data_IF_475216412371
#
_entry.id   IF_475216412371
#
_cell.length_a   1.000
_cell.length_b   1.000
_cell.length_c   1.000
_cell.angle_alpha   90.00
_cell.angle_beta   90.00
_cell.angle_gamma   90.00
#
_symmetry.space_group_name_H-M   'P 1'
#
loop_
_entity.id
_entity.type
_entity.pdbx_description
1 polymer ?
#
# COMPACT_ATOMS: atom_id res chain seq x y z
N UNK A 1 -8.34 -2.45 0.69
CA UNK A 1 -8.25 -3.04 2.52
C UNK A 1 -9.51 -2.49 3.37
N UNK A 2 -10.50 -3.03 3.76
CA UNK A 2 -11.28 -2.81 4.77
C UNK A 2 -10.74 -2.52 6.16
N UNK A 3 -11.10 -1.40 6.99
CA UNK A 3 -10.68 -1.00 8.16
C UNK A 3 -10.50 -2.78 9.20
N UNK A 4 -9.66 -2.86 9.91
CA UNK A 4 -9.16 -4.22 10.63
C UNK A 4 -8.68 -5.64 10.07
N UNK A 5 -8.50 -5.14 8.39
CA UNK A 5 -7.87 -6.55 7.79
C UNK A 5 -6.67 -6.75 8.43
N UNK A 6 -5.58 -6.23 9.03
CA UNK A 6 -4.46 -6.33 9.04
C UNK A 6 -4.59 -7.40 10.40
N UNK A 7 -5.27 -7.14 11.21
CA UNK A 7 -5.90 -7.56 12.43
C UNK A 7 -6.53 -8.22 12.62
N UNK A 8 -7.49 -8.45 11.47
CA UNK A 8 -8.22 -9.78 10.91
C UNK A 8 -7.13 -11.09 10.31
N UNK A 9 -6.26 -10.63 9.73
CA UNK A 9 -5.65 -11.33 9.35
C UNK A 9 -4.48 -11.83 10.10
N UNK A 10 -4.68 -11.68 11.44
CA UNK A 10 -3.55 -11.97 12.24
C UNK A 10 -2.01 -10.59 11.94
N UNK A 11 -1.74 -10.42 10.90
CA UNK A 11 -0.79 -8.81 10.57
C UNK A 11 -0.23 -8.12 11.30
N UNK A 12 0.56 -8.18 12.14
CA UNK A 12 0.36 -7.08 13.21
C UNK A 12 0.92 -5.69 12.52
N UNK A 13 0.60 -4.63 13.02
CA UNK A 13 1.23 -3.48 12.77
C UNK A 13 2.30 -3.05 13.48
N UNK A 14 3.55 -3.07 13.10
CA UNK A 14 4.75 -2.96 13.40
C UNK A 14 5.38 -1.08 13.85
N UNK A 15 4.72 -0.82 13.37
CA UNK A 15 4.75 0.93 13.23
C UNK A 15 3.71 1.86 12.84
N UNK A 16 3.41 3.20 13.56
CA UNK A 16 2.20 3.46 13.09
C UNK A 16 0.56 3.11 13.19
N UNK A 17 -0.16 3.36 12.76
CA UNK A 17 -1.81 2.60 12.81
C UNK A 17 -2.21 1.77 11.62
N UNK A 18 -3.23 1.14 12.01
CA UNK A 18 -4.00 0.64 10.64
C UNK A 18 -5.03 1.76 10.38
N UNK A 19 -5.26 1.24 8.77
CA UNK A 19 -6.18 2.14 8.67
C UNK A 19 -8.13 2.00 9.27
N UNK A 20 -8.25 3.36 9.02
CA UNK A 20 -9.56 3.40 9.62
C UNK A 20 -10.60 4.05 8.90
N UNK A 21 -11.64 4.72 9.10
CA UNK A 21 -12.71 5.38 8.71
C UNK A 21 -12.48 6.59 8.42
N UNK A 22 -11.14 7.05 8.61
CA UNK A 22 -10.92 8.64 8.47
C UNK A 22 -10.05 8.58 6.80
N UNK A 23 -9.80 6.96 6.62
CA UNK A 23 -9.14 6.68 5.38
C UNK A 23 -9.80 6.34 4.05
N UNK A 24 -10.91 5.74 4.25
CA UNK A 24 -12.13 5.34 3.43
C UNK A 24 -12.54 7.19 2.05
N UNK A 25 -12.58 6.80 1.25
CA UNK A 25 -13.34 7.74 0.75
C UNK A 25 -14.21 7.21 -0.79
N UNK A 26 -15.33 7.62 -0.81
CA UNK A 26 -15.43 7.89 -1.95
C UNK A 26 -15.73 8.42 -2.97
N UNK A 27 -15.24 7.69 -4.05
CA UNK A 27 -14.58 8.27 -5.70
C UNK A 27 -15.56 8.80 -6.14
N UNK A 28 -15.60 10.42 -6.39
CA UNK A 28 -16.44 11.43 -6.89
C UNK A 28 -16.90 11.04 -8.16
N UNK A 29 -18.20 11.17 -8.28
CA UNK A 29 -18.98 10.08 -9.48
C UNK A 29 -18.40 11.20 -10.34
N UNK A 30 -17.79 10.49 -11.63
CA UNK A 30 -16.97 11.31 -12.75
C UNK A 30 -16.10 11.88 -12.86
N UNK A 31 -14.90 11.06 -11.91
CA UNK A 31 -13.45 11.28 -11.96
C UNK A 31 -12.41 10.18 -12.23
N UNK A 32 -12.11 10.09 -13.26
CA UNK A 32 -10.86 8.73 -14.02
C UNK A 32 -9.95 8.18 -13.45
N UNK A 33 -9.51 8.98 -12.16
CA UNK A 33 -8.52 8.04 -11.54
C UNK A 33 -8.54 8.62 -9.49
N UNK A 34 -8.88 7.49 -8.94
CA UNK A 34 -8.89 7.81 -7.69
C UNK A 34 -7.61 7.40 -7.19
N UNK A 35 -7.05 8.69 -6.54
CA UNK A 35 -5.29 8.48 -6.02
C UNK A 35 -5.57 8.31 -4.55
N UNK A 36 -5.48 7.02 -3.86
CA UNK A 36 -5.34 6.92 -2.55
C UNK A 36 -4.83 8.21 -1.72
N UNK A 37 -4.77 8.40 -0.51
CA UNK A 37 -4.42 9.39 0.43
C UNK A 37 -3.36 8.81 1.20
N UNK A 38 -3.37 7.85 1.31
CA UNK A 38 -2.48 6.63 2.41
C UNK A 38 -2.59 5.08 2.18
N UNK A 39 -1.45 5.15 2.50
CA UNK A 39 -1.14 3.42 1.88
C UNK A 39 -0.64 2.68 3.40
N UNK A 40 -0.31 1.36 3.52
CA UNK A 40 0.36 0.88 4.37
C UNK A 40 1.50 0.41 4.04
N UNK A 41 2.67 0.12 4.07
CA UNK A 41 3.58 -0.98 3.95
C UNK A 41 4.41 -1.76 4.48
N UNK A 42 4.40 -2.81 3.94
CA UNK A 42 5.15 -4.20 4.40
C UNK A 42 6.53 -3.99 5.33
N UNK A 43 7.06 -4.72 6.02
CA UNK A 43 8.78 -4.26 6.71
C UNK A 43 9.34 -4.67 5.65
N UNK A 44 9.06 -5.95 4.51
CA UNK A 44 10.25 -5.73 3.56
C UNK A 44 10.65 -4.91 2.54
N UNK A 45 9.36 -3.95 2.00
CA UNK A 45 9.35 -2.81 1.75
C UNK A 45 10.26 -1.25 1.93
N UNK A 46 9.73 -1.56 3.48
CA UNK A 46 10.84 0.04 4.24
C UNK A 46 12.26 -0.77 4.51
N UNK A 47 12.63 -1.74 4.69
CA UNK A 47 13.80 -1.98 4.57
C UNK A 47 14.88 -1.83 3.07
N UNK A 48 14.02 -2.58 2.17
CA UNK A 48 14.21 -2.23 0.80
C UNK A 48 14.03 -1.05 0.15
N UNK A 49 13.64 -0.07 0.56
CA UNK A 49 13.69 1.14 -0.02
C UNK A 49 13.30 2.39 0.62
N UNK A 50 13.40 2.24 1.69
CA UNK A 50 13.46 3.18 3.03
C UNK A 50 14.85 3.68 3.47
N UNK A 51 15.73 2.24 3.39
CA UNK A 51 17.06 2.02 4.15
C UNK A 51 17.43 2.56 5.33
N UNK A 52 16.51 2.13 6.78
CA UNK A 52 16.33 2.65 7.71
C UNK A 52 15.62 3.87 8.25
N UNK A 53 15.45 4.64 7.26
CA UNK A 53 14.47 5.89 7.45
C UNK A 53 13.45 5.78 7.84
N UNK A 54 12.85 6.58 9.06
CA UNK A 54 11.06 6.71 9.52
C UNK A 54 10.41 6.45 7.96
N UNK A 55 9.55 5.29 8.36
CA UNK A 55 8.49 5.16 6.85
C UNK A 55 7.18 6.17 7.62
N UNK A 56 6.69 6.25 8.63
CA UNK A 56 5.55 6.95 8.36
C UNK A 56 5.79 8.28 8.51
N UNK A 57 4.56 8.97 7.56
CA UNK A 57 4.74 10.49 7.28
C UNK A 57 5.48 10.83 5.89
N UNK A 58 6.41 9.53 5.47
CA UNK A 58 6.93 9.51 4.13
C UNK A 58 5.67 9.42 2.88
N UNK A 59 5.98 10.07 2.05
CA UNK A 59 4.86 10.25 0.39
C UNK A 59 5.54 9.58 -0.28
N UNK A 60 4.56 8.92 -0.78
CA UNK A 60 4.99 7.93 -2.26
C UNK A 60 4.04 8.35 -3.70
N UNK A 61 4.56 7.87 -4.73
CA UNK A 61 3.85 8.29 -5.75
C UNK A 61 3.58 7.38 -7.17
N UNK A 62 2.67 7.03 -7.82
CA UNK A 62 3.19 6.36 -8.85
C UNK A 62 3.43 7.28 -9.90
N UNK A 63 4.80 7.10 -10.58
CA UNK A 63 5.61 7.04 -11.25
C UNK A 63 7.62 6.94 -10.95
N UNK A 64 7.40 6.83 -11.98
CA UNK A 64 9.52 7.27 -11.89
C UNK A 64 10.28 8.43 -12.36
N UNK A 65 9.76 9.32 -13.44
CA UNK A 65 9.96 10.22 -13.73
C UNK A 65 10.54 11.55 -12.47
N UNK A 66 11.88 12.28 -12.77
CA UNK A 66 11.49 13.73 -11.56
C UNK A 66 10.14 14.62 -12.02
N UNK A 67 10.06 14.77 -10.79
CA UNK A 67 8.67 16.06 -10.05
C UNK A 67 7.63 14.81 -10.27
N UNK A 68 7.58 13.26 -10.61
CA UNK A 68 6.18 12.74 -10.09
C UNK A 68 5.49 13.04 -8.78
N UNK A 69 4.38 13.72 -8.75
CA UNK A 69 3.70 13.71 -7.13
C UNK A 69 4.02 12.47 -6.77
N UNK A 70 3.85 12.51 -5.74
CA UNK A 70 3.96 11.41 -4.33
C UNK A 70 3.06 12.34 -3.06
N UNK A 71 1.64 11.51 -3.58
CA UNK A 71 0.44 12.18 -2.62
C UNK A 71 -0.35 11.05 -1.74
N UNK A 72 0.63 9.89 -1.73
CA UNK A 72 0.38 8.66 -1.01
C UNK A 72 1.18 9.02 0.16
N UNK A 73 1.08 9.39 1.66
CA UNK A 73 1.20 9.14 3.04
C UNK A 73 1.21 7.69 3.29
N UNK A 74 2.66 7.34 3.28
CA UNK A 74 2.61 5.85 4.64
C UNK A 74 2.65 6.48 5.72
N UNK A 75 0.83 5.85 6.32
CA UNK A 75 0.60 5.96 7.83
C UNK A 75 0.46 4.84 8.66
N UNK A 76 1.16 3.67 8.03
CA UNK A 76 1.44 2.12 9.00
C UNK A 76 2.63 1.61 8.22
N UNK A 77 3.06 0.51 9.04
CA UNK A 77 4.05 -0.14 8.92
C UNK A 77 3.65 -1.63 9.44
N UNK A 78 3.09 -2.43 8.41
CA UNK A 78 2.80 -4.44 9.16
C UNK A 78 3.76 -4.90 8.64
N UNK A 79 3.96 -6.03 9.45
CA UNK A 79 4.92 -7.11 9.38
C UNK A 79 4.19 -7.79 8.27
N UNK A 80 5.35 -8.74 7.93
CA UNK A 80 5.16 -9.22 6.58
C UNK A 80 4.62 -10.40 6.44
N UNK A 81 4.21 -10.96 5.74
CA UNK A 81 2.63 -12.03 5.43
C UNK A 81 3.50 -12.70 3.94
N UNK A 82 3.15 -14.10 4.63
CA UNK A 82 3.39 -15.02 2.82
C UNK A 82 1.67 -15.52 2.81
N UNK A 83 1.38 -14.84 1.54
CA UNK A 83 0.04 -14.77 0.51
C UNK A 83 -0.21 -15.87 -0.40
N UNK A 84 1.26 -16.31 -0.83
CA UNK A 84 1.17 -17.22 -1.72
C UNK A 84 1.77 -18.80 -1.89
N UNK A 85 2.62 -18.84 -0.74
CA UNK A 85 3.17 -20.11 -0.92
C UNK A 85 4.46 -19.81 0.53
N UNK A 86 4.77 -21.07 0.93
CA UNK A 86 5.67 -20.78 2.39
C UNK A 86 7.03 -20.52 2.22
N UNK A 87 7.23 -21.04 0.06
CA UNK A 87 8.54 -21.01 -0.01
C UNK A 87 9.04 -19.95 -1.20
N UNK A 88 7.93 -18.66 -0.95
CA UNK A 88 8.24 -17.74 -1.91
C UNK A 88 8.99 -16.54 -1.10
N UNK A 89 9.76 -16.00 -1.56
CA UNK A 89 10.25 -14.67 -0.79
C UNK A 89 9.25 -13.48 -0.55
N UNK A 90 9.29 -13.09 0.40
CA UNK A 90 8.24 -12.16 0.89
C UNK A 90 9.02 -10.87 -0.01
N UNK A 91 7.47 -10.06 -0.82
CA UNK A 91 7.62 -8.91 -1.90
C UNK A 91 8.04 -7.61 -0.87
N UNK A 92 8.14 -6.57 -1.19
CA UNK A 92 7.86 -5.50 -0.89
C UNK A 92 6.29 -5.20 -1.39
N UNK A 93 5.65 -4.61 -0.71
CA UNK A 93 4.15 -4.24 -0.86
C UNK A 93 3.63 -2.52 -0.20
N UNK A 94 2.89 -2.34 -0.67
CA UNK A 94 2.05 -1.50 -0.35
C UNK A 94 0.37 -1.36 -0.33
N UNK A 95 -0.32 -1.73 0.70
CA UNK A 95 -1.48 -1.57 0.94
C UNK A 95 -2.55 -0.29 0.82
N UNK A 96 -3.40 -0.15 0.04
CA UNK A 96 -4.40 0.75 0.12
C UNK A 96 -5.68 0.55 0.63
N UNK A 97 -6.13 1.69 1.08
CA UNK A 97 -7.93 1.50 1.44
C UNK A 97 -9.07 0.70 0.28
N UNK A 98 -9.86 -0.27 0.40
CA UNK A 98 -10.34 -0.34 -0.48
C UNK A 98 -11.34 0.75 -0.76
N UNK A 99 -12.27 1.24 -1.92
CA UNK A 99 -13.09 1.70 -2.49
C UNK A 99 -14.21 0.91 -2.94
N UNK A 100 -15.42 1.37 -2.46
CA UNK A 100 -16.63 0.72 -3.31
C UNK A 100 -16.77 2.30 -4.58
N UNK A 101 -16.54 1.88 -5.70
CA UNK A 101 -16.64 2.21 -6.95
C UNK A 101 -17.05 1.52 -8.12
N UNK A 102 -17.74 2.42 -8.85
CA UNK A 102 -18.11 0.96 -10.15
C UNK A 102 -17.15 1.08 -11.35
N UNK A 103 -15.73 1.51 -10.99
CA UNK A 103 -14.52 1.78 -11.99
C UNK A 103 -13.43 0.73 -10.85
N UNK A 104 -13.19 -0.45 -10.67
CA UNK A 104 -11.94 -0.91 -10.57
C UNK A 104 -10.68 -0.38 -11.43
N UNK A 105 -10.36 0.27 -11.31
CA UNK A 105 -9.19 0.70 -11.98
C UNK A 105 -7.93 -0.69 -11.92
N UNK A 106 -8.12 -1.13 -13.27
CA UNK A 106 -7.11 -2.17 -13.00
C UNK A 106 -5.94 -2.06 -13.08
N UNK A 107 -4.59 -2.15 -11.88
CA UNK A 107 -3.34 -2.01 -11.60
C UNK A 107 -2.53 -2.94 -12.20
N UNK A 108 -2.18 -2.54 -13.86
CA UNK A 108 -1.19 -3.41 -14.14
C UNK A 108 0.06 -3.48 -13.92
N UNK A 109 0.53 -4.57 -12.57
CA UNK A 109 1.82 -4.64 -12.29
C UNK A 109 2.20 -5.99 -13.53
N UNK A 110 3.98 -5.25 -13.92
CA UNK A 110 4.57 -5.93 -15.01
C UNK A 110 5.30 -6.47 -13.76
N UNK A 111 5.73 -8.55 -13.58
CA UNK A 111 6.56 -8.95 -13.22
C UNK A 111 6.95 -9.88 -14.28
N UNK A 112 8.49 -9.44 -14.23
CA UNK A 112 9.43 -10.02 -14.97
C UNK A 112 10.19 -11.13 -14.46
N UNK A 113 9.76 -12.40 -14.92
CA UNK A 113 10.03 -13.92 -14.71
C UNK A 113 11.32 -13.90 -15.73
N UNK A 114 12.63 -14.28 -15.63
CA UNK A 114 13.60 -14.58 -16.63
C UNK A 114 13.44 -16.58 -16.09
N UNK A 115 13.48 -16.99 -16.73
CA UNK A 115 13.85 -18.76 -17.07
C UNK A 115 15.37 -18.54 -16.44
#
# INVERSE_FOLDING_TARGET
MSPGFFTTMGIPILQGRDFDARDERIAPQGKAAFVPRVAIANRTFVERYLAGKPAIGMHVGFGRDPGTPAPIEIVGVAADAKYTSVRDEIQPQLYFPFLEGPHVGVATMYVRTTQ
#
